data_IF_738052763687
#
_entry.id   IF_738052763687
#
_cell.length_a   1.000
_cell.length_b   1.000
_cell.length_c   1.000
_cell.angle_alpha   90.00
_cell.angle_beta   90.00
_cell.angle_gamma   90.00
#
_symmetry.space_group_name_H-M   'P 1'
#
loop_
_entity.id
_entity.type
_entity.pdbx_description
1 polymer ?
#
# COMPACT_ATOMS: atom_id res chain seq x y z
N UNK A 1 18.99 8.93 1.93
CA UNK A 1 17.95 8.42 3.18
C UNK A 1 16.79 7.24 2.55
N UNK A 2 17.02 6.19 3.38
CA UNK A 2 15.88 5.67 3.09
C UNK A 2 14.92 5.78 4.08
N UNK A 3 13.71 5.44 3.25
CA UNK A 3 12.21 5.81 3.85
C UNK A 3 11.51 4.57 4.37
N UNK A 4 11.96 3.70 5.58
CA UNK A 4 11.55 2.92 6.90
C UNK A 4 10.26 2.76 6.43
N UNK A 5 9.67 1.87 6.20
CA UNK A 5 7.92 1.26 6.05
C UNK A 5 7.64 1.05 7.25
N UNK A 6 6.75 1.26 7.66
CA UNK A 6 5.40 1.24 9.20
C UNK A 6 5.70 -0.33 9.02
N UNK A 7 5.73 -0.55 10.64
CA UNK A 7 5.38 -2.58 10.14
C UNK A 7 3.89 -2.71 10.55
N UNK A 8 3.03 -3.17 10.14
CA UNK A 8 1.64 -3.63 10.37
C UNK A 8 1.13 -3.55 12.36
N UNK A 9 0.56 -2.76 12.40
CA UNK A 9 0.32 -2.78 14.15
C UNK A 9 -0.67 -4.17 14.66
N UNK A 10 -0.84 -4.65 13.36
CA UNK A 10 -1.62 -5.69 13.96
C UNK A 10 -1.14 -6.98 13.93
N UNK A 11 0.05 -7.63 13.07
CA UNK A 11 0.75 -8.79 13.44
C UNK A 11 2.39 -8.29 13.33
N UNK A 12 2.52 -7.03 13.47
CA UNK A 12 4.39 -6.52 13.16
C UNK A 12 4.86 -7.05 12.16
N UNK A 13 4.24 -7.21 11.34
CA UNK A 13 5.09 -7.54 10.35
C UNK A 13 5.91 -6.55 9.65
N UNK A 14 7.02 -6.31 9.14
CA UNK A 14 7.20 -5.73 7.71
C UNK A 14 7.03 -5.66 6.49
N UNK A 15 6.22 -6.97 6.37
CA UNK A 15 5.72 -7.30 5.05
C UNK A 15 4.74 -5.88 4.25
N UNK A 16 4.58 -4.63 4.21
CA UNK A 16 3.71 -3.98 3.95
C UNK A 16 4.47 -3.47 2.72
N UNK A 17 2.78 -2.50 2.08
CA UNK A 17 3.16 -1.90 0.78
C UNK A 17 2.04 -0.98 0.83
N UNK A 18 2.53 0.07 0.05
CA UNK A 18 1.65 1.22 0.15
C UNK A 18 0.50 1.06 -0.63
N UNK A 19 -0.36 1.74 -0.62
CA UNK A 19 -1.85 1.53 -0.87
C UNK A 19 -1.54 3.07 -1.74
N UNK A 20 -1.60 3.14 -3.19
CA UNK A 20 -1.99 3.87 -4.03
C UNK A 20 -3.31 4.23 -4.85
N UNK A 21 -3.62 5.62 -4.66
CA UNK A 21 -4.81 5.96 -4.81
C UNK A 21 -4.77 6.74 -6.18
N UNK A 22 -5.77 7.32 -7.37
CA UNK A 22 -5.71 7.94 -8.31
C UNK A 22 -6.10 6.98 -9.29
N UNK A 23 -5.74 7.81 -10.96
CA UNK A 23 -5.98 6.73 -11.80
C UNK A 23 -4.19 6.30 -11.89
N UNK A 24 -3.90 4.70 -12.12
CA UNK A 24 -2.49 4.51 -12.41
C UNK A 24 -1.98 4.56 -13.81
N UNK A 25 -0.92 4.87 -13.63
CA UNK A 25 -0.03 4.87 -15.01
C UNK A 25 0.46 3.49 -15.26
N UNK A 26 1.08 3.75 -16.35
CA UNK A 26 1.88 2.50 -17.24
C UNK A 26 2.94 2.11 -15.55
N UNK A 27 3.64 2.65 -15.37
CA UNK A 27 4.34 2.36 -14.08
C UNK A 27 3.56 1.92 -13.13
N UNK A 28 2.81 2.38 -12.51
CA UNK A 28 2.31 2.11 -11.65
C UNK A 28 1.13 0.83 -11.20
N UNK A 29 1.42 0.32 -12.69
CA UNK A 29 0.30 -0.86 -13.03
C UNK A 29 1.46 -1.56 -12.77
N UNK A 30 2.43 -1.67 -13.52
CA UNK A 30 3.55 -2.67 -13.60
C UNK A 30 4.18 -3.01 -11.98
N UNK A 31 4.38 -1.71 -11.14
CA UNK A 31 4.82 -2.20 -10.13
C UNK A 31 3.97 -3.06 -9.13
N UNK A 32 2.33 -2.26 -9.58
CA UNK A 32 1.25 -3.31 -9.01
C UNK A 32 1.11 -4.83 -8.95
N UNK A 33 1.23 -4.83 -10.13
CA UNK A 33 1.72 -6.42 -10.58
C UNK A 33 2.69 -7.12 -10.09
N UNK A 34 4.07 -6.48 -10.03
CA UNK A 34 5.13 -6.80 -9.13
C UNK A 34 4.79 -7.16 -7.69
N UNK A 35 3.84 -6.50 -7.01
CA UNK A 35 3.02 -6.60 -5.53
C UNK A 35 4.14 -5.68 -4.67
N UNK A 36 4.58 -4.52 -5.68
CA UNK A 36 5.32 -3.64 -4.54
C UNK A 36 4.00 -2.49 -4.41
N UNK A 37 2.98 -2.13 -4.95
CA UNK A 37 2.28 -1.35 -4.78
C UNK A 37 0.48 -2.09 -4.67
N UNK A 38 -0.61 -1.48 -4.05
CA UNK A 38 -2.03 -1.96 -4.00
C UNK A 38 -2.19 -0.79 -4.58
N UNK A 39 -3.46 -0.67 -5.89
CA UNK A 39 -4.10 -0.05 -6.37
C UNK A 39 -5.36 0.09 -5.29
N UNK A 40 -5.79 1.25 -4.79
CA UNK A 40 -6.52 1.93 -3.86
C UNK A 40 -7.60 1.94 -4.59
N UNK A 41 -8.04 2.41 -5.85
CA UNK A 41 -8.75 3.10 -6.90
C UNK A 41 -9.05 4.67 -7.04
N UNK A 42 -9.77 4.87 -7.57
CA UNK A 42 -10.38 6.61 -7.96
C UNK A 42 -10.67 7.56 -6.67
N UNK A 43 -11.37 7.09 -5.36
CA UNK A 43 -11.87 8.22 -4.57
C UNK A 43 -10.79 7.89 -3.67
N UNK A 44 -10.54 9.31 -3.29
CA UNK A 44 -9.88 9.72 -1.95
C UNK A 44 -10.61 10.19 -0.81
N UNK A 45 -10.60 9.58 0.22
CA UNK A 45 -11.39 10.64 1.23
C UNK A 45 -10.19 10.46 2.72
N UNK A 46 -10.65 11.74 3.76
CA UNK A 46 -9.51 11.29 4.24
C UNK A 46 -9.30 10.12 5.17
N UNK A 47 -9.59 9.33 5.26
CA UNK A 47 -9.95 7.89 6.69
C UNK A 47 -9.71 6.89 5.41
N UNK A 48 -9.13 7.42 4.21
CA UNK A 48 -8.15 6.20 3.60
C UNK A 48 -6.74 5.76 4.03
N UNK A 49 -6.54 4.42 4.17
CA UNK A 49 -5.66 3.79 4.58
C UNK A 49 -4.62 4.20 3.64
N UNK A 50 -3.27 4.20 3.94
CA UNK A 50 -1.95 4.21 3.34
C UNK A 50 -1.29 3.52 2.92
N UNK A 51 -1.81 2.24 4.09
CA UNK A 51 -0.53 0.95 4.07
C UNK A 51 -1.42 -0.59 4.10
N UNK A 52 -0.60 -1.69 3.66
CA UNK A 52 -1.70 -2.47 3.29
C UNK A 52 -0.39 -4.03 4.02
N UNK A 53 -1.20 -4.36 4.99
CA UNK A 53 0.47 -5.31 5.34
C UNK A 53 -0.59 -6.64 4.56
N UNK A 54 0.86 -7.52 3.89
CA UNK A 54 0.38 -8.69 3.09
C UNK A 54 0.39 -9.71 3.71
N UNK A 55 0.66 -9.76 4.97
CA UNK A 55 0.56 -11.00 5.72
C UNK A 55 -0.79 -11.41 6.82
N UNK A 56 -1.71 -10.01 6.70
CA UNK A 56 -2.68 -10.48 7.74
C UNK A 56 -3.74 -9.34 6.80
N UNK A 57 -3.10 -8.94 6.03
CA UNK A 57 -4.31 -8.46 4.70
C UNK A 57 -5.01 -6.61 5.95
N UNK A 58 -4.18 -6.32 6.82
CA UNK A 58 -4.50 -5.00 7.55
C UNK A 58 -4.32 -3.94 6.96
N UNK A 59 -4.72 -3.15 7.24
CA UNK A 59 -5.17 -1.66 6.13
C UNK A 59 -4.78 -0.50 7.47
N UNK A 60 -3.97 0.71 7.34
CA UNK A 60 -4.05 2.05 8.19
C UNK A 60 -3.38 2.83 7.31
#
# INVERSE_FOLDING_TARGET
>A
MSKEKPKCPSCSSDNVVIIAFGYPGPEMMEEAERGKIVLGGCIVTDDDPEWRCKDCAHEW
#
